data_IF_348017556026
#
_entry.id   IF_348017556026
#
_cell.length_a   1.000
_cell.length_b   1.000
_cell.length_c   1.000
_cell.angle_alpha   90.00
_cell.angle_beta   90.00
_cell.angle_gamma   90.00
#
_symmetry.space_group_name_H-M   'P 1'
#
loop_
_entity.id
_entity.type
_entity.pdbx_description
1 polymer ?
#
# COMPACT_ATOMS: atom_id res chain seq x y z
N UNK A 1 -72.45 -51.87 21.07
CA UNK A 1 -70.72 -51.61 22.02
C UNK A 1 -70.18 -50.57 21.30
N UNK A 2 -70.68 -49.53 22.14
CA UNK A 2 -69.63 -48.08 21.45
C UNK A 2 -68.40 -48.53 21.52
N UNK A 3 -67.32 -48.26 20.60
CA UNK A 3 -66.28 -47.74 20.80
C UNK A 3 -65.66 -46.18 20.63
N UNK A 4 -66.04 -45.87 21.88
CA UNK A 4 -65.27 -44.27 21.71
C UNK A 4 -63.83 -44.55 21.48
N UNK A 5 -63.35 -44.06 20.92
CA UNK A 5 -61.96 -43.90 20.44
C UNK A 5 -61.35 -42.44 21.25
N UNK A 6 -60.76 -41.99 21.91
CA UNK A 6 -60.61 -40.91 22.77
C UNK A 6 -59.19 -40.49 21.72
N UNK A 7 -59.72 -38.89 21.02
CA UNK A 7 -59.06 -37.92 20.54
C UNK A 7 -58.17 -37.23 20.59
N UNK A 8 -57.98 -37.56 22.62
CA UNK A 8 -56.47 -36.95 23.09
C UNK A 8 -55.78 -37.80 23.23
N UNK A 9 -55.88 -39.07 22.76
CA UNK A 9 -54.40 -40.05 22.81
C UNK A 9 -54.50 -40.23 20.83
N UNK A 10 -54.51 -39.83 19.90
CA UNK A 10 -54.27 -39.70 18.77
C UNK A 10 -53.41 -38.29 18.48
N UNK A 11 -53.97 -36.37 19.26
CA UNK A 11 -53.76 -35.99 19.63
C UNK A 11 -51.97 -35.65 19.66
N UNK A 12 -51.42 -36.87 20.64
CA UNK A 12 -50.30 -37.17 21.76
C UNK A 12 -49.61 -37.45 20.66
N UNK A 13 -50.08 -38.43 19.98
CA UNK A 13 -49.19 -39.38 18.95
C UNK A 13 -48.53 -38.64 18.14
N UNK A 14 -49.46 -38.00 17.43
CA UNK A 14 -49.21 -36.66 16.30
C UNK A 14 -48.16 -36.07 16.82
N UNK A 15 -47.93 -35.37 17.57
CA UNK A 15 -47.10 -34.33 18.56
C UNK A 15 -45.80 -34.91 18.54
N UNK A 16 -45.93 -36.04 18.89
CA UNK A 16 -44.35 -36.78 19.83
C UNK A 16 -44.05 -37.04 17.90
N UNK A 17 -44.80 -38.17 17.21
CA UNK A 17 -44.66 -38.06 15.66
C UNK A 17 -43.34 -37.31 14.89
N UNK A 18 -44.83 -35.67 15.37
CA UNK A 18 -43.76 -34.69 14.29
C UNK A 18 -42.36 -34.18 15.17
N UNK A 19 -42.07 -34.48 16.46
CA UNK A 19 -40.91 -34.28 17.20
C UNK A 19 -39.69 -34.63 16.67
N UNK A 20 -40.80 -35.77 16.51
CA UNK A 20 -39.77 -37.00 16.00
C UNK A 20 -38.86 -36.95 14.93
N UNK A 21 -40.03 -36.67 14.33
CA UNK A 21 -39.62 -36.45 12.60
C UNK A 21 -38.43 -34.80 12.33
N UNK A 22 -38.99 -33.79 12.79
CA UNK A 22 -38.41 -32.68 12.96
C UNK A 22 -36.50 -32.81 13.42
N UNK A 23 -36.54 -33.48 14.30
CA UNK A 23 -35.34 -34.09 15.22
C UNK A 23 -33.95 -34.34 14.07
N UNK A 24 -34.56 -35.99 13.11
CA UNK A 24 -34.34 -36.41 12.21
C UNK A 24 -34.38 -35.26 11.15
N UNK A 25 -34.78 -34.49 10.16
CA UNK A 25 -34.59 -33.59 9.19
C UNK A 25 -33.47 -32.73 9.94
N UNK A 26 -33.71 -32.38 11.08
CA UNK A 26 -32.59 -31.13 11.61
C UNK A 26 -31.34 -31.65 11.79
N UNK A 27 -31.26 -33.14 12.08
CA UNK A 27 -29.89 -34.27 11.78
C UNK A 27 -29.51 -34.05 10.81
N UNK A 28 -30.64 -34.45 9.65
CA UNK A 28 -30.25 -34.79 7.90
C UNK A 28 -29.64 -33.26 7.51
N UNK A 29 -30.07 -31.97 7.62
CA UNK A 29 -29.60 -31.20 7.52
C UNK A 29 -28.39 -30.49 7.74
N UNK A 30 -28.09 -31.06 9.57
CA UNK A 30 -26.84 -30.80 9.55
C UNK A 30 -25.95 -32.12 8.75
N UNK A 31 -25.99 -32.44 8.65
CA UNK A 31 -25.06 -33.52 7.96
C UNK A 31 -24.88 -32.78 6.39
N UNK A 32 -25.82 -32.44 5.68
CA UNK A 32 -26.35 -32.16 4.73
C UNK A 32 -24.98 -30.39 4.57
N UNK A 33 -25.18 -30.30 5.19
CA UNK A 33 -24.25 -28.53 5.90
C UNK A 33 -22.71 -28.90 5.93
N UNK A 34 -21.91 -29.66 6.17
CA UNK A 34 -20.80 -30.88 6.16
C UNK A 34 -20.33 -31.19 5.32
N UNK A 35 -21.32 -31.52 4.74
CA UNK A 35 -20.92 -32.42 3.22
C UNK A 35 -20.66 -31.17 2.29
N UNK A 36 -21.45 -30.18 2.62
CA UNK A 36 -21.67 -29.02 1.62
C UNK A 36 -20.15 -27.96 1.52
N UNK A 37 -20.43 -27.88 2.96
CA UNK A 37 -18.53 -27.02 3.46
C UNK A 37 -17.44 -27.78 3.15
N UNK A 38 -17.26 -28.93 2.96
CA UNK A 38 -16.33 -29.80 2.31
C UNK A 38 -16.12 -30.03 1.12
N UNK A 39 -17.31 -29.11 0.33
CA UNK A 39 -17.19 -29.44 -1.56
C UNK A 39 -16.93 -28.09 -1.73
N UNK A 40 -17.43 -26.94 -0.96
CA UNK A 40 -16.99 -25.58 -1.50
C UNK A 40 -15.38 -25.36 -0.74
N UNK A 41 -14.99 -26.29 0.27
CA UNK A 41 -13.82 -25.95 0.68
C UNK A 41 -13.12 -26.75 -0.43
N UNK A 42 -13.62 -27.76 -1.00
CA UNK A 42 -12.70 -28.38 -2.26
C UNK A 42 -12.79 -27.11 -3.62
N UNK A 43 -13.58 -26.61 -3.34
CA UNK A 43 -14.27 -26.07 -4.76
C UNK A 43 -13.10 -24.68 -4.62
N UNK A 44 -13.50 -24.26 -3.86
CA UNK A 44 -12.25 -23.29 -2.86
C UNK A 44 -10.84 -23.28 -3.20
N UNK A 45 -10.41 -24.58 -2.80
CA UNK A 45 -9.14 -24.95 -2.68
C UNK A 45 -8.65 -25.13 -4.49
N UNK A 46 -9.71 -25.58 -4.92
CA UNK A 46 -9.20 -25.53 -6.72
C UNK A 46 -8.87 -24.53 -7.17
N UNK A 47 -10.25 -23.38 -7.13
CA UNK A 47 -9.74 -21.87 -7.30
C UNK A 47 -8.60 -21.27 -7.38
N UNK A 48 -8.22 -21.76 -5.78
CA UNK A 48 -7.14 -20.99 -5.42
C UNK A 48 -5.76 -21.52 -6.10
N UNK A 49 -5.95 -22.38 -5.81
CA UNK A 49 -4.64 -23.58 -7.30
C UNK A 49 -4.29 -22.99 -8.47
N UNK A 50 -5.66 -22.47 -8.90
CA UNK A 50 -5.74 -22.31 -10.31
C UNK A 50 -5.42 -20.63 -10.47
N UNK A 51 -5.70 -19.76 -9.88
CA UNK A 51 -5.45 -18.20 -9.39
C UNK A 51 -3.72 -18.73 -9.21
N UNK A 52 -3.42 -19.07 -8.29
CA UNK A 52 -2.08 -19.15 -7.70
C UNK A 52 -1.51 -19.58 -9.62
N UNK A 53 -1.71 -20.50 -10.40
CA UNK A 53 -0.95 -20.79 -11.34
C UNK A 53 -1.10 -19.85 -12.48
N UNK A 54 -2.72 -18.94 -12.29
CA UNK A 54 -2.59 -17.98 -13.39
C UNK A 54 -1.58 -16.46 -12.82
N UNK A 55 -1.58 -16.50 -11.67
CA UNK A 55 -1.13 -15.76 -11.52
C UNK A 55 0.87 -15.59 -11.64
N UNK A 56 1.33 -16.95 -11.35
CA UNK A 56 3.11 -17.37 -12.01
C UNK A 56 3.19 -17.04 -13.71
N UNK A 57 1.83 -17.63 -14.02
CA UNK A 57 2.09 -17.72 -15.71
C UNK A 57 1.98 -16.13 -16.01
N UNK A 58 1.29 -15.08 -15.64
CA UNK A 58 1.25 -13.83 -15.79
C UNK A 58 2.65 -13.50 -15.16
N UNK A 59 3.22 -13.35 -14.49
CA UNK A 59 4.54 -12.81 -13.71
C UNK A 59 5.00 -13.14 -14.91
N UNK A 60 5.26 -14.56 -15.45
CA UNK A 60 6.58 -15.53 -15.98
C UNK A 60 6.10 -14.50 -17.37
N UNK A 61 5.22 -14.51 -18.01
CA UNK A 61 4.71 -13.49 -19.40
C UNK A 61 5.28 -11.78 -19.04
N UNK A 62 5.24 -11.35 -17.92
CA UNK A 62 5.39 -10.12 -17.75
C UNK A 62 7.34 -9.91 -17.25
N UNK A 63 7.57 -11.03 -16.81
CA UNK A 63 9.35 -11.18 -16.63
C UNK A 63 9.67 -10.84 -18.51
N UNK A 64 9.26 -12.10 -19.13
CA UNK A 64 9.88 -12.01 -20.37
C UNK A 64 9.76 -11.07 -21.15
N UNK A 65 8.96 -9.62 -20.76
CA UNK A 65 8.19 -8.71 -21.53
C UNK A 65 9.37 -7.03 -20.91
N UNK A 66 9.77 -7.01 -19.71
CA UNK A 66 10.45 -6.45 -18.84
C UNK A 66 11.75 -7.24 -18.04
N UNK A 67 12.86 -7.55 -18.85
CA UNK A 67 14.12 -7.55 -18.34
C UNK A 67 14.68 -7.60 -17.18
N UNK A 68 14.09 -6.40 -16.71
CA UNK A 68 14.45 -6.44 -15.10
C UNK A 68 13.64 -5.78 -14.14
N UNK A 69 12.20 -6.19 -14.71
CA UNK A 69 10.89 -5.69 -13.08
C UNK A 69 10.81 -6.43 -12.80
N UNK A 70 10.70 -8.38 -13.01
CA UNK A 70 10.69 -8.89 -11.89
C UNK A 70 11.30 -8.88 -10.48
N UNK A 71 12.55 -8.87 -10.28
CA UNK A 71 13.58 -9.02 -9.20
C UNK A 71 12.60 -7.67 -8.38
N UNK A 72 12.67 -6.58 -8.72
CA UNK A 72 12.06 -5.55 -8.35
C UNK A 72 10.53 -5.06 -7.74
N UNK A 73 9.50 -6.01 -8.42
CA UNK A 73 8.74 -5.78 -7.97
C UNK A 73 8.43 -7.30 -6.68
N UNK A 74 9.13 -8.21 -6.74
CA UNK A 74 8.70 -9.49 -5.91
C UNK A 74 9.96 -8.89 -4.66
N UNK A 75 10.67 -7.71 -4.49
CA UNK A 75 11.72 -7.72 -3.62
C UNK A 75 10.54 -6.64 -2.84
N UNK A 76 9.66 -5.77 -3.39
CA UNK A 76 8.81 -4.74 -2.85
C UNK A 76 7.68 -5.64 -2.64
N UNK A 77 6.48 -6.56 -3.11
CA UNK A 77 5.54 -7.14 -2.24
C UNK A 77 6.75 -8.44 -1.11
N UNK A 78 7.62 -8.44 -1.09
CA UNK A 78 7.78 -8.55 -0.01
C UNK A 78 8.05 -7.78 1.34
N UNK A 79 8.74 -6.74 1.12
CA UNK A 79 8.73 -5.26 1.78
C UNK A 79 7.45 -5.10 2.47
N UNK A 80 6.08 -5.19 1.75
CA UNK A 80 4.66 -4.68 1.51
C UNK A 80 3.87 -5.60 2.44
N UNK A 81 4.66 -7.26 2.43
CA UNK A 81 3.65 -7.86 3.05
C UNK A 81 3.83 -7.93 4.95
N UNK A 82 5.45 -7.13 5.10
CA UNK A 82 5.48 -7.25 6.45
C UNK A 82 4.66 -5.87 7.09
N UNK A 83 4.47 -5.19 6.05
CA UNK A 83 3.87 -3.63 6.57
C UNK A 83 2.51 -3.34 6.43
N UNK A 84 1.67 -3.26 7.46
CA UNK A 84 0.42 -2.84 7.79
C UNK A 84 -0.08 -0.94 6.83
N UNK A 85 -0.94 -1.89 5.75
CA UNK A 85 -1.81 -0.76 4.21
C UNK A 85 -2.52 -0.68 4.57
N UNK A 86 -3.84 0.02 4.08
CA UNK A 86 -4.93 0.27 3.57
C UNK A 86 -4.58 0.70 2.28
N UNK A 87 -5.56 -0.90 1.29
CA UNK A 87 -5.57 -0.64 -0.02
C UNK A 87 -7.13 0.68 0.16
N UNK A 88 -6.59 1.34 -1.02
CA UNK A 88 -7.49 2.66 -1.77
C UNK A 88 -7.23 2.49 -3.36
N UNK A 89 -8.51 2.90 -3.91
CA UNK A 89 -8.33 3.21 -5.55
C UNK A 89 -8.35 4.84 -5.70
N UNK A 90 -7.49 5.40 -6.40
CA UNK A 90 -7.35 6.28 -7.22
C UNK A 90 -8.77 7.04 -7.94
N UNK A 91 -9.46 7.87 -7.45
CA UNK A 91 -10.58 8.11 -7.98
C UNK A 91 -10.61 9.50 -9.16
N UNK A 92 -9.73 9.71 -9.02
CA UNK A 92 -9.50 11.55 -9.38
C UNK A 92 -7.63 11.39 -9.64
N UNK A 93 -7.29 12.04 -10.93
CA UNK A 93 -5.83 12.77 -10.36
C UNK A 93 -4.99 13.12 -11.72
N UNK A 94 -4.45 14.36 -11.02
CA UNK A 94 -3.99 15.36 -12.34
C UNK A 94 -2.46 15.01 -12.40
N UNK A 95 -1.90 15.36 -13.80
CA UNK A 95 -0.56 14.92 -13.91
C UNK A 95 0.45 15.64 -15.35
N UNK A 96 -0.58 16.56 -15.40
CA UNK A 96 -0.02 17.97 -16.13
C UNK A 96 0.19 19.34 -15.86
N UNK A 97 0.05 19.22 -14.88
CA UNK A 97 0.11 20.49 -13.92
C UNK A 97 1.35 20.61 -13.15
N UNK A 98 1.54 21.95 -12.82
CA UNK A 98 2.89 22.01 -12.03
C UNK A 98 2.64 21.65 -10.61
N UNK A 99 1.31 21.24 -9.88
CA UNK A 99 0.85 21.41 -8.74
C UNK A 99 0.09 19.80 -9.20
N UNK A 100 0.24 19.02 -9.20
CA UNK A 100 -0.45 17.81 -9.25
C UNK A 100 -1.00 17.44 -8.25
N UNK A 101 -2.26 16.52 -8.07
CA UNK A 101 -3.37 16.05 -7.16
C UNK A 101 -3.87 14.69 -7.15
N UNK A 102 -3.69 13.98 -6.34
CA UNK A 102 -4.51 12.44 -6.71
C UNK A 102 -5.86 12.47 -4.90
N UNK A 103 -6.67 12.25 -5.57
CA UNK A 103 -7.78 11.75 -4.78
C UNK A 103 -7.71 10.33 -4.12
N UNK A 104 -7.81 9.79 -3.28
CA UNK A 104 -8.02 8.17 -3.08
C UNK A 104 -9.69 8.19 -2.56
N UNK A 105 -10.27 6.84 -2.50
CA UNK A 105 -11.69 6.61 -2.00
C UNK A 105 -11.48 6.09 -0.13
N UNK A 106 -10.38 6.41 0.65
CA UNK A 106 -10.28 6.26 1.56
C UNK A 106 -9.91 6.93 2.13
N UNK A 107 -10.12 8.01 3.55
CA UNK A 107 -10.49 8.51 4.47
C UNK A 107 -10.11 8.51 6.01
N UNK A 108 -10.21 9.29 7.11
CA UNK A 108 -10.51 9.13 8.14
C UNK A 108 -10.90 8.02 8.79
N UNK A 109 -12.05 7.57 8.40
CA UNK A 109 -13.14 6.41 8.70
C UNK A 109 -11.80 5.38 8.78
N UNK A 110 -11.37 5.17 7.67
CA UNK A 110 -10.74 3.72 7.40
C UNK A 110 -9.21 3.82 7.82
N UNK A 111 -8.85 5.18 8.65
CA UNK A 111 -7.48 4.86 9.25
C UNK A 111 -6.56 6.00 8.35
N UNK A 112 -7.20 6.24 7.77
CA UNK A 112 -6.18 7.37 7.07
C UNK A 112 -5.43 8.88 7.63
N UNK A 113 -4.46 9.36 7.71
CA UNK A 113 -4.20 10.29 7.91
C UNK A 113 -3.58 10.56 7.28
N UNK A 114 -3.16 12.61 7.54
CA UNK A 114 -1.98 12.95 6.69
C UNK A 114 -0.25 13.15 7.37
N UNK A 115 0.47 13.13 5.69
CA UNK A 115 1.66 12.30 5.97
C UNK A 115 2.16 11.05 6.08
N UNK A 116 0.76 10.07 5.92
CA UNK A 116 1.23 8.96 5.05
C UNK A 116 1.57 8.50 3.89
N UNK A 117 2.69 7.64 3.85
CA UNK A 117 2.98 7.31 2.65
C UNK A 117 2.18 6.52 1.29
N UNK A 118 2.08 7.16 -0.16
CA UNK A 118 1.33 6.30 -0.60
C UNK A 118 2.13 5.88 -1.69
N UNK A 119 1.97 4.11 -1.83
CA UNK A 119 2.69 3.16 -2.93
C UNK A 119 1.93 2.78 -3.47
N UNK A 120 2.13 2.03 -4.92
CA UNK A 120 1.51 1.05 -5.69
C UNK A 120 2.51 0.15 -5.83
N UNK A 121 1.67 -1.02 -6.48
CA UNK A 121 2.76 -2.17 -6.74
C UNK A 121 4.34 -2.09 -7.44
N UNK A 122 4.35 -1.01 -8.13
CA UNK A 122 5.51 -0.70 -8.90
C UNK A 122 6.48 0.47 -8.61
N UNK A 123 5.86 1.09 -7.36
CA UNK A 123 7.04 2.05 -6.70
C UNK A 123 5.91 2.98 -5.54
N UNK A 124 6.71 3.88 -5.57
CA UNK A 124 6.29 5.19 -4.57
C UNK A 124 5.05 6.45 -5.20
N UNK A 125 3.98 6.66 -5.08
CA UNK A 125 3.18 7.51 -5.67
C UNK A 125 3.06 8.45 -5.14
N UNK A 126 3.47 8.79 -3.49
CA UNK A 126 3.36 10.35 -3.15
C UNK A 126 2.84 10.43 -1.88
N UNK A 127 2.84 11.19 -0.81
CA UNK A 127 2.17 11.64 0.02
C UNK A 127 0.77 11.92 0.33
N UNK A 128 -0.09 11.59 1.43
CA UNK A 128 -1.05 11.92 1.81
C UNK A 128 -1.34 13.35 2.46
N UNK A 129 -1.73 13.98 1.76
CA UNK A 129 -1.34 15.61 2.60
C UNK A 129 -2.90 16.09 3.02
N UNK A 130 -4.15 15.70 2.64
CA UNK A 130 -5.59 16.18 3.03
C UNK A 130 -6.14 14.75 3.95
N UNK A 131 -7.07 15.02 4.29
CA UNK A 131 -7.88 13.86 4.39
C UNK A 131 -9.05 14.32 4.86
N UNK A 132 -10.47 14.13 4.19
CA UNK A 132 -11.59 14.06 5.42
C UNK A 132 -11.79 12.62 5.71
N UNK A 133 -13.53 12.85 6.01
CA UNK A 133 -13.75 11.52 6.66
C UNK A 133 -14.22 10.48 5.63
N UNK A 134 -14.45 10.40 4.40
CA UNK A 134 -14.37 9.38 3.16
C UNK A 134 -13.31 9.30 2.33
N UNK A 135 -12.71 10.31 2.10
CA UNK A 135 -11.45 10.84 0.50
C UNK A 135 -10.35 11.19 1.62
N UNK A 136 -9.19 11.36 0.74
CA UNK A 136 -7.96 11.89 1.36
C UNK A 136 -7.15 12.24 -0.15
N UNK A 137 -6.71 13.34 -0.12
CA UNK A 137 -6.06 14.30 -0.96
C UNK A 137 -4.40 13.88 -0.87
N UNK A 138 -3.67 13.19 -2.04
CA UNK A 138 -2.46 13.25 -1.84
C UNK A 138 -2.01 13.82 -3.18
N UNK A 139 -0.05 14.19 -2.29
CA UNK A 139 0.53 14.80 -2.94
C UNK A 139 1.52 13.93 -3.57
N UNK A 140 1.14 13.74 -5.16
CA UNK A 140 1.81 12.81 -5.92
C UNK A 140 3.67 13.09 -6.14
N UNK A 141 4.69 12.30 -5.97
CA UNK A 141 6.08 12.46 -6.25
C UNK A 141 6.01 13.60 -7.71
N UNK A 142 4.80 13.66 -9.16
CA UNK A 142 4.67 14.97 -9.78
C UNK A 142 3.95 16.16 -9.27
N UNK A 143 4.21 16.23 -8.40
CA UNK A 143 4.15 17.61 -7.47
C UNK A 143 5.50 19.04 -7.04
N UNK A 144 5.46 19.65 -7.64
CA UNK A 144 6.58 20.70 -7.60
C UNK A 144 6.53 20.98 -6.13
N UNK A 145 5.55 20.66 -5.11
CA UNK A 145 5.84 20.86 -3.01
C UNK A 145 6.72 19.74 -2.76
N UNK A 146 6.37 18.23 -3.60
CA UNK A 146 6.84 16.78 -2.96
C UNK A 146 8.67 16.84 -3.22
N UNK A 147 8.42 16.17 -2.18
CA UNK A 147 9.78 15.68 -1.27
C UNK A 147 10.18 14.80 -1.00
N UNK A 148 10.64 13.33 -1.41
CA UNK A 148 10.87 12.17 -0.66
C UNK A 148 11.97 11.87 -0.92
N UNK A 149 12.47 11.84 1.06
CA UNK A 149 13.89 11.03 0.86
C UNK A 149 13.82 10.01 0.45
N UNK A 150 14.88 9.63 -0.58
CA UNK A 150 15.40 8.77 -1.26
C UNK A 150 16.91 7.91 -0.93
N UNK A 151 16.99 7.09 -1.35
CA UNK A 151 19.06 6.60 -1.24
C UNK A 151 19.18 5.69 -2.53
N UNK A 152 20.33 5.41 -2.75
CA UNK A 152 20.94 4.59 -3.82
C UNK A 152 21.27 3.12 -2.76
N UNK A 153 20.52 2.45 -3.44
CA UNK A 153 20.56 0.83 -2.99
C UNK A 153 21.86 0.06 -2.80
N UNK A 154 22.56 -0.29 -1.58
CA UNK A 154 23.51 -0.75 -1.34
C UNK A 154 24.53 0.16 -0.88
N UNK A 155 24.45 1.30 -0.69
CA UNK A 155 25.08 2.48 -0.18
C UNK A 155 24.46 3.22 0.96
N UNK A 156 25.47 3.82 1.44
CA UNK A 156 24.68 5.13 2.55
C UNK A 156 24.30 6.20 2.00
N UNK A 157 24.46 6.52 0.67
CA UNK A 157 23.84 7.61 0.14
C UNK A 157 22.36 8.21 0.08
N UNK A 158 22.22 9.20 0.83
CA UNK A 158 20.73 9.81 0.68
C UNK A 158 20.61 11.23 -0.74
N UNK A 159 19.29 11.15 -0.24
CA UNK A 159 18.82 12.45 -1.45
C UNK A 159 17.74 12.94 -0.98
N UNK A 160 16.97 14.08 -1.69
CA UNK A 160 16.30 14.60 -1.80
C UNK A 160 15.35 14.27 -2.85
N UNK A 161 14.10 13.50 -3.31
CA UNK A 161 13.84 12.74 -4.46
C UNK A 161 12.35 14.51 -4.68
N UNK A 162 12.87 15.08 -6.25
CA UNK A 162 12.05 16.07 -6.59
C UNK A 162 11.86 16.23 -8.00
N UNK A 163 10.42 16.49 -8.21
CA UNK A 163 10.38 16.97 -9.43
C UNK A 163 10.08 18.14 -10.11
N UNK A 164 10.75 18.50 -10.74
CA UNK A 164 11.31 20.22 -11.65
C UNK A 164 9.85 20.59 -12.36
N UNK A 165 9.05 19.58 -12.88
CA UNK A 165 8.35 19.56 -13.74
C UNK A 165 8.62 18.92 -15.30
N UNK A 166 8.22 18.93 -16.80
CA UNK A 166 8.39 18.51 -17.67
C UNK A 166 7.91 16.70 -17.89
N UNK A 167 8.95 16.01 -18.32
CA UNK A 167 8.53 14.76 -18.31
C UNK A 167 8.50 13.85 -16.60
N UNK A 168 6.74 13.45 -16.96
CA UNK A 168 6.58 12.71 -16.04
C UNK A 168 7.00 11.35 -15.49
N UNK A 169 7.76 10.72 -16.48
CA UNK A 169 8.05 9.52 -15.80
C UNK A 169 10.00 9.70 -14.85
N UNK A 170 10.36 11.05 -14.92
CA UNK A 170 11.74 11.41 -14.44
C UNK A 170 11.46 12.38 -13.39
N UNK A 171 12.44 12.03 -12.24
CA UNK A 171 12.49 13.02 -11.34
C UNK A 171 13.83 13.05 -10.82
N UNK A 172 13.97 13.85 -10.26
CA UNK A 172 15.85 14.37 -9.73
C UNK A 172 15.75 13.99 -8.09
N UNK A 173 17.36 13.32 -8.01
CA UNK A 173 17.46 13.19 -6.93
C UNK A 173 18.97 14.06 -6.71
N UNK A 174 18.11 15.33 -5.60
CA UNK A 174 19.22 16.21 -5.25
C UNK A 174 20.21 15.66 -4.05
N UNK A 175 20.76 16.52 -3.42
CA UNK A 175 22.04 16.69 -2.56
C UNK A 175 22.40 15.60 -2.26
N UNK A 176 23.27 14.70 -3.41
CA UNK A 176 23.55 13.36 -3.07
C UNK A 176 25.36 14.34 -3.01
N UNK A 177 25.74 13.34 -2.09
CA UNK A 177 27.27 14.22 -1.53
C UNK A 177 28.48 13.77 -2.76
N UNK A 178 29.30 14.95 -3.81
CA UNK A 178 30.26 14.51 -5.09
C UNK A 178 31.12 13.18 -4.26
N UNK A 179 31.52 12.78 -3.36
CA UNK A 179 32.18 11.73 -3.16
C UNK A 179 31.51 9.96 -3.23
N UNK A 180 30.19 10.61 -3.69
CA UNK A 180 29.29 9.30 -3.64
C UNK A 180 29.61 8.37 -5.02
N UNK A 181 29.47 7.71 -4.73
CA UNK A 181 29.91 6.21 -6.03
C UNK A 181 28.98 5.76 -6.65
N UNK A 182 28.06 6.60 -7.94
CA UNK A 182 26.68 6.41 -8.41
C UNK A 182 26.87 6.24 -9.58
N UNK A 183 26.20 5.86 -10.40
CA UNK A 183 26.51 5.05 -11.98
C UNK A 183 25.28 5.37 -12.48
N UNK A 184 24.69 5.06 -13.64
CA UNK A 184 23.29 5.09 -14.50
C UNK A 184 23.00 3.69 -14.43
N UNK A 185 22.08 3.56 -13.97
CA UNK A 185 21.38 1.69 -13.70
C UNK A 185 21.01 1.75 -12.18
N UNK A 186 21.58 2.53 -11.39
CA UNK A 186 21.49 2.20 -9.70
C UNK A 186 19.98 2.57 -9.22
N UNK A 187 19.99 1.41 -8.99
CA UNK A 187 18.59 1.51 -7.91
C UNK A 187 18.33 2.75 -6.87
N UNK A 188 16.93 3.38 -7.03
CA UNK A 188 16.95 4.49 -5.72
C UNK A 188 15.67 4.08 -5.16
N UNK A 189 16.00 4.01 -4.22
CA UNK A 189 14.89 3.34 -3.02
C UNK A 189 14.48 4.62 -1.94
N UNK A 190 13.23 4.08 -0.92
CA UNK A 190 12.95 5.10 0.01
C UNK A 190 14.39 5.19 1.51
N UNK A 191 14.62 6.16 1.98
CA UNK A 191 15.44 5.61 2.90
C UNK A 191 15.58 5.21 4.05
N UNK A 192 13.82 5.51 4.93
CA UNK A 192 14.03 5.37 6.15
C UNK A 192 14.01 6.70 6.71
N UNK A 193 14.45 7.34 6.42
CA UNK A 193 14.50 8.76 7.30
C UNK A 193 13.69 9.71 7.58
N UNK A 194 12.59 9.44 6.72
CA UNK A 194 11.10 10.36 6.83
C UNK A 194 10.44 8.71 7.64
N UNK A 195 9.47 9.27 8.45
CA UNK A 195 8.40 8.69 9.14
C UNK A 195 6.98 8.24 8.13
N UNK A 196 7.76 8.82 6.95
CA UNK A 196 6.68 8.90 5.51
C UNK A 196 6.41 7.56 4.90
N UNK A 197 7.62 6.81 5.00
CA UNK A 197 7.76 5.05 4.43
C UNK A 197 8.72 4.66 4.65
N UNK A 198 9.13 3.30 4.98
CA UNK A 198 10.02 2.50 5.10
C UNK A 198 10.76 2.44 4.43
N UNK A 199 12.41 1.53 4.83
CA UNK A 199 13.45 2.14 4.27
C UNK A 199 13.48 0.99 3.02
N UNK A 200 13.66 1.30 1.64
CA UNK A 200 13.69 0.45 0.49
C UNK A 200 12.72 -0.04 -0.26
N UNK A 201 11.64 0.70 0.03
CA UNK A 201 10.74 0.72 -1.16
C UNK A 201 11.10 1.23 -2.69
N UNK A 202 11.02 0.49 -3.62
CA UNK A 202 11.16 0.87 -4.65
C UNK A 202 10.95 2.29 -5.36
N UNK A 203 11.70 3.15 -6.55
CA UNK A 203 11.53 4.52 -6.66
C UNK A 203 11.81 4.56 -8.00
N UNK A 204 12.74 4.46 -8.26
CA UNK A 204 13.43 4.25 -9.85
C UNK A 204 14.60 3.98 -9.96
N UNK A 205 15.06 4.15 -11.04
CA UNK A 205 16.49 3.91 -11.52
C UNK A 205 17.11 5.22 -12.04
N UNK A 206 18.62 5.70 -11.52
CA UNK A 206 19.17 6.60 -12.18
C UNK A 206 19.21 6.28 -14.04
N UNK A 207 19.17 7.46 -14.24
CA UNK A 207 19.57 7.65 -15.80
C UNK A 207 20.40 8.28 -16.38
N UNK A 208 20.69 9.46 -15.76
CA UNK A 208 21.76 10.67 -16.08
C UNK A 208 22.18 11.13 -14.62
N UNK A 209 23.59 11.31 -14.34
CA UNK A 209 23.95 12.19 -13.53
C UNK A 209 24.69 13.21 -13.83
N UNK A 210 24.49 14.50 -13.24
CA UNK A 210 24.93 15.89 -13.36
C UNK A 210 25.66 16.74 -11.98
N UNK A 211 26.07 17.07 -12.26
CA UNK A 211 26.71 18.04 -11.13
C UNK A 211 26.11 18.89 -11.04
N UNK A 212 25.36 19.40 -9.94
CA UNK A 212 24.29 20.50 -8.78
C UNK A 212 25.11 22.05 -9.66
N UNK A 213 24.60 23.17 -9.56
CA UNK A 213 24.71 24.35 -9.56
C UNK A 213 25.75 24.86 -8.76
N UNK A 214 25.74 24.25 -7.87
CA UNK A 214 26.85 24.91 -6.66
C UNK A 214 28.44 24.21 -6.66
N UNK A 215 28.57 23.15 -7.59
CA UNK A 215 29.12 22.08 -7.58
C UNK A 215 29.68 20.95 -6.54
N UNK A 216 29.07 21.04 -5.55
CA UNK A 216 29.16 20.30 -4.25
C UNK A 216 28.73 19.14 -4.04
N UNK A 217 27.63 19.07 -5.29
CA UNK A 217 26.68 17.78 -5.12
C UNK A 217 26.67 17.50 -6.27
N UNK A 218 25.43 16.05 -6.60
CA UNK A 218 25.22 15.59 -7.53
C UNK A 218 23.97 15.69 -7.61
N UNK A 219 23.18 15.44 -9.09
CA UNK A 219 21.77 15.80 -9.20
C UNK A 219 21.77 14.49 -10.13
N UNK A 220 21.07 13.31 -9.77
CA UNK A 220 21.13 12.28 -10.11
C UNK A 220 19.41 12.21 -11.21
N UNK A 221 19.43 12.50 -12.40
CA UNK A 221 18.13 12.18 -13.23
C UNK A 221 17.68 10.63 -12.65
N UNK A 222 16.54 10.59 -12.26
CA UNK A 222 15.72 9.22 -11.73
C UNK A 222 14.72 8.54 -12.64
N UNK A 223 14.87 7.75 -13.42
CA UNK A 223 13.03 7.46 -14.33
C UNK A 223 12.51 6.63 -13.12
N UNK A 224 11.19 6.85 -12.93
CA UNK A 224 10.52 6.55 -11.91
C UNK A 224 9.73 4.97 -12.03
N UNK A 225 9.91 4.32 -11.27
CA UNK A 225 9.08 3.22 -11.40
C UNK A 225 7.52 2.78 -11.54
N UNK A 226 6.72 3.84 -11.20
CA UNK A 226 5.26 4.05 -11.08
C UNK A 226 5.37 5.19 -12.26
N UNK A 227 4.03 4.48 -13.22
CA UNK A 227 3.41 5.56 -14.03
C UNK A 227 2.26 6.47 -13.14
N UNK A 228 2.18 7.35 -12.83
CA UNK A 228 1.23 8.22 -12.41
C UNK A 228 -0.29 8.26 -13.56
N UNK A 229 0.17 8.64 -14.57
CA UNK A 229 -1.13 8.33 -15.72
C UNK A 229 -1.81 7.15 -15.43
N UNK A 230 -1.22 5.94 -15.44
CA UNK A 230 -1.82 4.96 -15.51
C UNK A 230 -2.18 3.78 -13.72
N UNK A 231 -1.80 4.87 -12.88
CA UNK A 231 -1.84 4.11 -11.60
C UNK A 231 -3.58 4.19 -11.47
N UNK A 232 -4.13 3.09 -10.65
CA UNK A 232 -5.58 2.74 -10.34
C UNK A 232 -5.62 2.41 -9.30
N UNK A 233 -4.86 1.51 -8.45
CA UNK A 233 -4.78 0.56 -7.32
C UNK A 233 -3.65 1.06 -6.39
N UNK A 234 -3.82 1.62 -5.01
CA UNK A 234 -2.63 1.93 -4.35
C UNK A 234 -2.59 1.49 -2.56
N UNK A 235 -1.56 1.36 -2.26
CA UNK A 235 -1.85 1.31 -1.17
C UNK A 235 -1.15 2.45 0.16
N UNK A 236 -2.17 2.88 1.05
CA UNK A 236 -1.07 3.80 2.20
C UNK A 236 -0.52 2.98 3.29
N UNK A 237 0.47 3.67 3.59
CA UNK A 237 1.15 2.81 4.43
C UNK A 237 0.94 3.79 5.62
N UNK A 238 0.35 2.32 6.46
CA UNK A 238 0.28 2.76 8.16
C UNK A 238 1.76 2.33 9.42
N UNK A 239 2.24 3.49 9.73
CA UNK A 239 3.10 3.23 10.58
C UNK A 239 2.60 3.59 11.69
N UNK A 240 2.99 2.02 12.52
CA UNK A 240 2.68 2.05 14.12
C UNK A 240 3.09 3.31 14.91
N UNK A 241 4.38 3.88 14.58
CA UNK A 241 4.73 4.40 15.99
C UNK A 241 4.99 5.77 15.34
N UNK A 242 4.22 6.41 14.63
CA UNK A 242 4.48 7.57 13.85
C UNK A 242 3.99 8.89 15.08
N UNK A 243 3.16 8.36 15.84
CA UNK A 243 2.30 9.35 16.66
C UNK A 243 3.60 9.44 17.79
N UNK A 244 4.11 8.19 18.57
CA UNK A 244 5.09 8.56 19.32
C UNK A 244 6.90 8.98 18.85
N UNK A 245 6.81 9.09 17.78
CA UNK A 245 8.29 10.32 17.59
C UNK A 245 7.22 10.79 17.18
N UNK A 246 6.08 11.63 17.04
CA UNK A 246 5.79 12.88 16.41
C UNK A 246 5.66 13.69 18.05
N UNK A 247 5.57 12.90 18.85
CA UNK A 247 5.40 12.90 20.30
C UNK A 247 6.57 13.72 20.93
N UNK A 248 7.64 12.80 20.73
CA UNK A 248 9.18 13.35 21.00
C UNK A 248 9.58 14.34 20.79
N UNK A 249 9.05 14.45 18.82
CA UNK A 249 9.50 15.75 18.29
C UNK A 249 9.32 16.92 18.71
N UNK A 250 7.30 16.83 19.29
CA UNK A 250 7.31 18.13 19.81
C UNK A 250 7.53 18.15 21.03
N UNK A 251 8.23 17.42 21.76
CA UNK A 251 9.05 17.34 23.55
C UNK A 251 10.18 17.75 23.20
N UNK A 252 11.37 18.34 21.74
CA UNK A 252 12.11 19.15 21.79
C UNK A 252 12.01 20.50 22.68
N UNK A 253 13.10 20.80 23.26
CA UNK A 253 12.84 21.76 24.59
C UNK A 253 13.24 23.11 23.49
N UNK A 254 12.32 24.09 23.39
CA UNK A 254 12.42 25.43 22.44
C UNK A 254 14.05 25.81 23.00
N UNK A 255 14.52 26.26 21.69
CA UNK A 255 16.08 27.00 21.72
C UNK A 255 16.24 27.60 22.72
N UNK A 256 17.19 27.18 23.54
CA UNK A 256 17.77 28.43 24.56
C UNK A 256 18.12 29.89 23.97
N UNK A 257 18.00 30.34 22.93
CA UNK A 257 18.69 31.21 22.22
C UNK A 257 17.67 32.32 21.99
N UNK A 258 16.81 32.86 22.81
CA UNK A 258 16.48 34.05 22.56
C UNK A 258 16.57 34.38 24.25
N UNK A 259 17.44 34.59 24.72
CA UNK A 259 18.17 35.25 26.38
C UNK A 259 19.54 35.83 26.13
N UNK A 260 19.57 36.95 25.43
CA UNK A 260 20.88 37.84 25.31
C UNK A 260 21.11 38.77 24.05
N UNK A 261 19.71 39.65 23.94
CA UNK A 261 19.94 41.39 24.07
C UNK A 261 19.00 42.33 24.70
N UNK A 262 19.88 42.42 25.95
CA UNK A 262 18.82 43.33 26.90
C UNK A 262 20.08 43.77 28.15
N UNK A 263 21.29 44.27 27.53
CA UNK A 263 21.47 45.46 28.33
C UNK A 263 22.47 46.68 27.48
#
# INVERSE_FOLDING_TARGET
MLFNFNDYQGSVWFTQANALAGYLLQQEAELLKYVRMDEANRELMQKNLVLQYNNEVLRRQLSQLTRDSSFTEQVQARLLEGIHSIPAHVINSSIRQKDNYMTLDKGRLQGVRPEMGVVSGTGVVGIVYLVSDHYSLVLPILNSRSSISCRLRGTGYFGSLRWKGGNPLLAILDDVPRHARCHVGDVVETSGFSNVFPEGIFVGKVVDIRNSGDGLSYQLYVQLGVDLAAVRDVCVIVEDHQQELDSLQGMRLPDAAAKTVGK
#
